data_IF_914554489833
#
_entry.id   IF_914554489833
#
_cell.length_a   1.000
_cell.length_b   1.000
_cell.length_c   1.000
_cell.angle_alpha   90.00
_cell.angle_beta   90.00
_cell.angle_gamma   90.00
#
_symmetry.space_group_name_H-M   'P 1'
#
loop_
_entity.id
_entity.type
_entity.pdbx_description
1 polymer ?
#
# COMPACT_ATOMS: atom_id res chain seq x y z
N UNK A 1 -22.89 -4.68 0.20
CA UNK A 1 -21.92 -5.67 -0.59
C UNK A 1 -20.28 -6.41 0.06
N UNK A 2 -19.90 -5.26 0.07
CA UNK A 2 -17.93 -5.72 0.77
C UNK A 2 -18.10 -6.46 2.24
N UNK A 3 -18.84 -6.14 3.03
CA UNK A 3 -18.80 -7.21 4.43
C UNK A 3 -19.36 -8.49 4.13
N UNK A 4 -20.33 -8.47 3.00
CA UNK A 4 -20.87 -10.35 3.00
C UNK A 4 -19.86 -10.52 1.94
N UNK A 5 -19.16 -10.60 0.75
CA UNK A 5 -18.05 -10.98 0.09
C UNK A 5 -17.26 -11.67 0.86
N UNK A 6 -16.37 -10.64 1.81
CA UNK A 6 -15.27 -10.61 3.07
C UNK A 6 -15.63 -11.73 3.89
N UNK A 7 -17.00 -11.53 4.41
CA UNK A 7 -17.02 -12.96 4.82
C UNK A 7 -17.11 -13.92 4.44
N UNK A 8 -18.05 -14.37 3.49
CA UNK A 8 -17.72 -15.35 2.27
C UNK A 8 -16.74 -16.16 2.17
N UNK A 9 -15.25 -15.13 1.13
CA UNK A 9 -14.09 -15.65 1.26
C UNK A 9 -13.75 -15.93 2.74
N UNK A 10 -13.61 -15.37 3.70
CA UNK A 10 -13.05 -16.00 5.13
C UNK A 10 -13.50 -17.11 5.61
N UNK A 11 -14.77 -16.91 5.70
CA UNK A 11 -15.30 -18.50 5.95
C UNK A 11 -14.72 -19.72 4.85
N UNK A 12 -14.45 -19.59 3.76
CA UNK A 12 -14.25 -20.45 2.59
C UNK A 12 -12.93 -20.91 2.86
N UNK A 13 -11.96 -19.76 2.76
CA UNK A 13 -10.34 -19.62 3.19
C UNK A 13 -10.05 -20.75 4.53
N UNK A 14 -10.71 -20.11 6.03
CA UNK A 14 -10.60 -20.66 7.02
C UNK A 14 -11.68 -22.20 7.08
N UNK A 15 -12.32 -22.88 6.27
CA UNK A 15 -12.72 -24.00 6.03
C UNK A 15 -11.66 -24.82 5.45
N UNK A 16 -10.84 -24.47 4.56
CA UNK A 16 -9.12 -25.17 3.86
C UNK A 16 -8.59 -25.33 4.44
N UNK A 17 -8.14 -23.81 5.42
CA UNK A 17 -6.92 -23.91 6.69
C UNK A 17 -7.10 -22.72 6.98
N UNK A 18 -7.59 -23.43 8.49
CA UNK A 18 -7.47 -22.39 9.82
C UNK A 18 -6.11 -21.20 9.63
N UNK A 19 -5.12 -21.19 9.50
CA UNK A 19 -4.35 -20.85 9.53
C UNK A 19 -3.36 -19.65 8.30
N UNK A 20 -4.23 -19.89 6.89
CA UNK A 20 -4.45 -19.27 6.30
C UNK A 20 -5.02 -17.79 7.12
N UNK A 21 -4.08 -16.19 6.83
CA UNK A 21 -4.07 -15.17 7.21
C UNK A 21 -5.24 -14.10 6.08
N UNK A 22 -6.35 -13.70 6.52
CA UNK A 22 -7.36 -13.03 5.55
C UNK A 22 -7.57 -11.63 5.79
N UNK A 23 -6.64 -10.75 5.00
CA UNK A 23 -6.92 -9.57 4.76
C UNK A 23 -8.35 -8.53 4.45
N UNK A 24 -8.91 -8.19 4.87
CA UNK A 24 -10.40 -7.32 4.62
C UNK A 24 -9.52 -5.71 3.93
N UNK A 25 -10.14 -5.16 3.35
CA UNK A 25 -10.04 -3.73 3.32
C UNK A 25 -11.34 -3.21 3.07
N UNK A 26 -11.39 -2.10 3.64
CA UNK A 26 -12.59 -0.49 3.88
C UNK A 26 -12.67 0.57 3.96
N UNK A 27 -13.34 0.96 2.95
CA UNK A 27 -13.14 2.90 2.11
C UNK A 27 -13.12 2.61 0.23
N UNK A 28 -12.93 3.21 0.44
CA UNK A 28 -12.30 3.38 -1.19
C UNK A 28 -11.40 4.63 -1.32
N UNK A 29 -10.12 3.33 -2.17
CA UNK A 29 -8.73 4.61 -1.78
C UNK A 29 -8.38 4.70 -3.34
N UNK A 30 -9.15 4.25 -4.60
CA UNK A 30 -8.99 4.07 -5.96
C UNK A 30 -8.78 2.98 -7.00
N UNK A 31 -9.02 2.33 -7.61
CA UNK A 31 -8.72 0.89 -8.38
C UNK A 31 -7.63 1.12 -9.31
N UNK A 32 -6.90 1.65 -9.62
CA UNK A 32 -5.94 1.81 -10.46
C UNK A 32 -4.07 2.23 -9.75
N UNK A 33 -3.42 1.41 -9.80
CA UNK A 33 -1.86 1.53 -9.77
C UNK A 33 -1.43 2.33 -10.75
N UNK A 34 -1.47 3.25 -11.24
CA UNK A 34 -1.24 3.87 -12.09
C UNK A 34 -0.28 5.65 -11.60
N UNK A 35 0.36 6.41 -12.11
CA UNK A 35 0.44 8.00 -12.74
C UNK A 35 -0.46 8.45 -12.63
N UNK A 36 -1.04 9.27 -12.27
CA UNK A 36 -2.12 10.54 -12.57
C UNK A 36 -1.64 11.18 -12.48
N UNK A 37 -2.47 12.34 -12.69
CA UNK A 37 -2.77 13.65 -12.86
C UNK A 37 -3.71 14.48 -12.30
N UNK A 38 -4.60 13.71 -11.81
CA UNK A 38 -5.88 14.05 -11.00
C UNK A 38 -6.52 12.93 -10.38
N UNK A 39 -7.15 13.95 -9.32
CA UNK A 39 -7.51 12.45 -8.24
C UNK A 39 -8.82 11.71 -8.94
N UNK A 40 -8.86 10.59 -8.54
CA UNK A 40 -9.86 9.57 -8.92
C UNK A 40 -11.11 9.98 -8.09
N UNK A 41 -12.26 10.28 -8.99
CA UNK A 41 -13.67 10.47 -8.10
C UNK A 41 -14.24 9.31 -7.15
N UNK A 42 -14.49 9.92 -6.08
CA UNK A 42 -15.11 9.37 -4.87
C UNK A 42 -14.38 8.47 -3.56
N UNK A 43 -12.83 9.01 -3.70
CA UNK A 43 -11.52 8.23 -3.03
C UNK A 43 -11.84 8.90 -1.86
N UNK A 44 -11.48 8.24 -0.79
CA UNK A 44 -11.75 8.53 0.08
C UNK A 44 -10.51 9.92 0.71
N UNK A 45 -10.79 10.64 0.74
CA UNK A 45 -9.47 11.61 1.31
C UNK A 45 -9.60 12.88 2.15
N UNK A 46 -11.08 12.86 2.09
CA UNK A 46 -11.34 14.36 3.08
C UNK A 46 -11.61 13.50 4.25
N UNK A 47 -11.56 14.26 5.41
CA UNK A 47 -11.79 13.60 7.07
C UNK A 47 -13.06 13.02 7.06
N UNK A 48 -13.98 13.46 6.57
CA UNK A 48 -15.31 12.35 6.75
C UNK A 48 -15.87 11.15 5.99
N UNK A 49 -14.82 11.56 4.43
CA UNK A 49 -14.87 9.74 4.21
C UNK A 49 -13.96 8.74 4.49
N UNK A 50 -13.01 9.09 5.15
CA UNK A 50 -12.11 8.44 6.02
C UNK A 50 -12.56 7.55 6.84
N UNK A 51 -11.91 6.00 6.87
CA UNK A 51 -12.59 4.83 7.34
C UNK A 51 -12.71 5.71 9.14
N UNK A 52 -13.88 5.04 9.79
CA UNK A 52 -14.10 5.23 11.04
C UNK A 52 -13.49 4.36 11.99
N UNK A 53 -12.59 4.45 13.20
CA UNK A 53 -13.10 3.42 14.32
C UNK A 53 -14.17 2.66 14.39
N UNK A 54 -15.11 3.12 14.57
CA UNK A 54 -16.73 2.50 14.67
C UNK A 54 -16.79 0.89 13.30
N UNK A 55 -16.48 2.14 12.06
CA UNK A 55 -17.01 1.12 11.05
C UNK A 55 -15.59 -0.03 11.03
N UNK A 56 -14.14 0.39 11.38
CA UNK A 56 -13.50 -0.35 11.33
C UNK A 56 -13.46 -1.53 11.93
N UNK A 57 -14.12 -1.49 13.34
CA UNK A 57 -14.11 -2.59 14.19
C UNK A 57 -15.63 -3.20 13.80
N UNK A 58 -16.53 -2.52 13.38
CA UNK A 58 -18.16 -3.79 13.10
C UNK A 58 -17.39 -4.21 11.56
N UNK A 59 -16.40 -3.39 10.57
CA UNK A 59 -16.23 -4.55 9.56
C UNK A 59 -15.21 -5.84 10.39
N UNK A 60 -14.37 -5.62 11.17
CA UNK A 60 -13.81 -6.88 11.58
C UNK A 60 -14.38 -7.35 12.69
N UNK A 61 -15.56 -7.43 12.95
CA UNK A 61 -16.62 -8.36 13.89
C UNK A 61 -17.47 -8.73 12.75
N UNK A 62 -17.99 -8.79 11.86
CA UNK A 62 -18.74 -8.99 10.83
C UNK A 62 -18.25 -9.79 10.08
N UNK A 63 -16.84 -9.75 9.52
CA UNK A 63 -16.45 -10.79 8.75
C UNK A 63 -15.27 -11.65 9.02
N UNK A 64 -14.57 -10.83 10.42
CA UNK A 64 -13.70 -12.31 10.87
C UNK A 64 -12.47 -12.17 9.88
N UNK A 65 -11.74 -10.79 9.27
CA UNK A 65 -10.20 -10.78 9.09
C UNK A 65 -9.70 -11.29 9.86
N UNK A 66 -8.15 -11.43 9.46
CA UNK A 66 -7.07 -11.55 10.87
C UNK A 66 -6.53 -10.02 10.40
N UNK A 67 -6.61 -9.39 9.42
CA UNK A 67 -5.61 -8.49 9.12
C UNK A 67 -6.97 -7.13 8.28
N UNK A 68 -6.65 -5.66 8.84
CA UNK A 68 -7.84 -4.85 8.16
C UNK A 68 -6.71 -3.33 7.46
N UNK A 69 -7.26 -3.50 6.11
CA UNK A 69 -6.56 -2.09 5.47
C UNK A 69 -7.33 -1.08 5.24
N UNK A 70 -7.30 0.10 5.86
CA UNK A 70 -8.30 1.07 6.08
C UNK A 70 -7.88 2.09 5.15
N UNK A 71 -9.08 2.85 4.51
CA UNK A 71 -9.32 4.27 4.13
C UNK A 71 -8.47 5.43 5.15
N UNK A 72 -7.00 5.90 4.92
CA UNK A 72 -6.80 6.96 6.20
C UNK A 72 -6.02 7.89 5.32
N UNK A 73 -6.16 8.31 4.40
CA UNK A 73 -5.99 9.14 2.92
C UNK A 73 -4.90 8.76 2.05
N UNK A 74 -4.21 7.67 2.28
CA UNK A 74 -3.79 6.33 1.49
C UNK A 74 -4.71 6.49 -0.25
N UNK A 75 -4.01 6.54 -1.38
CA UNK A 75 -4.30 6.38 -2.46
C UNK A 75 -4.16 5.35 -3.15
N UNK A 76 -4.36 4.50 -3.82
CA UNK A 76 -3.52 3.88 -5.04
C UNK A 76 -3.26 4.60 -6.29
N UNK A 77 -1.74 4.23 -6.54
CA UNK A 77 -0.94 5.44 -7.82
C UNK A 77 -0.26 5.96 -7.26
N UNK A 78 0.32 7.19 -7.95
CA UNK A 78 0.64 8.60 -7.38
C UNK A 78 0.38 9.19 -8.21
N UNK A 79 0.15 11.08 -7.79
CA UNK A 79 0.76 11.83 -8.53
C UNK A 79 1.89 12.35 -9.00
N UNK A 80 1.60 12.88 -10.71
CA UNK A 80 2.55 13.05 -11.70
C UNK A 80 3.40 14.76 -11.11
N UNK A 81 2.24 15.22 -10.78
CA UNK A 81 2.84 17.01 -10.34
C UNK A 81 2.17 17.78 -9.22
N UNK A 82 1.26 16.77 -8.24
CA UNK A 82 1.58 17.14 -6.55
C UNK A 82 1.92 16.03 -5.65
N UNK A 83 2.11 16.19 -4.58
CA UNK A 83 2.25 15.54 -3.52
C UNK A 83 0.84 14.54 -3.31
N UNK A 84 0.81 13.33 -3.12
CA UNK A 84 -0.17 12.74 -2.37
C UNK A 84 -0.93 13.16 -1.22
N UNK A 85 -1.75 12.78 -0.54
CA UNK A 85 -2.33 13.41 0.46
C UNK A 85 -1.46 12.67 1.81
N UNK A 86 -1.78 13.71 2.93
CA UNK A 86 -1.02 12.90 4.27
C UNK A 86 -1.72 12.05 4.51
N UNK A 87 -1.20 11.32 5.60
CA UNK A 87 -2.23 9.78 5.93
C UNK A 87 -2.61 10.84 7.33
N UNK A 88 -3.70 10.47 7.56
CA UNK A 88 -4.30 10.49 8.83
C UNK A 88 -3.88 9.57 9.61
N UNK A 89 -2.43 9.94 11.07
CA UNK A 89 -2.02 8.87 11.48
C UNK A 89 -2.91 9.19 12.92
N UNK A 90 -3.52 10.29 13.03
CA UNK A 90 -4.55 9.96 14.64
C UNK A 90 -5.50 8.67 14.31
N UNK A 91 -6.10 8.68 13.26
CA UNK A 91 -6.96 8.06 12.29
C UNK A 91 -5.70 6.56 12.14
N UNK A 92 -5.29 6.20 12.03
CA UNK A 92 -4.50 4.84 12.25
C UNK A 92 -4.34 4.54 13.54
N UNK A 93 -3.88 5.14 14.24
CA UNK A 93 -4.00 5.29 15.67
C UNK A 93 -4.89 4.64 16.34
N UNK A 94 -6.60 5.44 16.40
CA UNK A 94 -7.78 5.23 17.05
C UNK A 94 -8.16 3.92 16.10
N UNK A 95 -7.91 3.37 14.86
CA UNK A 95 -8.95 2.06 14.63
C UNK A 95 -7.90 1.15 14.74
N UNK A 96 -6.62 1.23 15.21
CA UNK A 96 -6.04 0.28 15.42
C UNK A 96 -5.95 -0.25 17.22
N UNK A 97 -6.14 0.75 17.91
CA UNK A 97 -7.46 0.44 19.21
C UNK A 97 -8.59 -0.03 19.15
N UNK A 98 -9.09 0.54 18.49
CA UNK A 98 -10.85 0.07 18.11
C UNK A 98 -10.68 -1.45 17.76
N UNK A 99 -9.79 -1.76 17.01
CA UNK A 99 -9.87 -3.29 16.06
C UNK A 99 -9.08 -4.69 16.67
N UNK A 100 -7.81 -4.21 17.39
CA UNK A 100 -6.70 -4.81 17.96
C UNK A 100 -5.89 -5.24 16.89
N UNK A 101 -6.11 -5.60 15.36
CA UNK A 101 -5.56 -6.25 14.51
C UNK A 101 -4.38 -5.43 13.94
N UNK A 102 -3.61 -6.14 13.38
CA UNK A 102 -2.64 -5.55 12.14
C UNK A 102 -3.27 -5.16 11.27
N UNK A 103 -2.96 -3.61 11.10
CA UNK A 103 -3.07 -2.96 10.05
C UNK A 103 -1.94 -2.87 8.79
N UNK A 104 -2.80 -2.67 7.74
CA UNK A 104 -2.09 -2.93 6.27
C UNK A 104 -2.84 -1.42 5.70
N UNK A 105 -1.20 -0.61 4.96
CA UNK A 105 -1.48 0.44 4.23
C UNK A 105 -1.12 -0.11 2.58
N UNK A 106 -2.24 -0.10 2.18
CA UNK A 106 -2.31 0.30 1.02
C UNK A 106 -2.10 1.45 0.47
N UNK A 107 -1.47 1.28 -1.38
CA UNK A 107 -1.54 2.69 -2.17
C UNK A 107 -0.82 3.72 -1.15
N UNK A 108 0.58 2.82 -0.35
CA UNK A 108 1.28 3.62 -0.28
C UNK A 108 2.47 4.41 -1.21
N UNK A 109 2.76 4.58 -2.59
CA UNK A 109 3.40 4.74 -3.65
C UNK A 109 3.33 6.06 -3.57
N UNK A 110 3.87 6.74 -3.17
CA UNK A 110 4.15 8.21 -3.38
C UNK A 110 4.02 9.07 -1.88
N UNK A 111 3.95 8.39 -0.70
CA UNK A 111 3.88 8.78 0.59
C UNK A 111 5.16 9.34 0.87
N UNK A 112 5.30 9.77 2.25
CA UNK A 112 6.82 10.71 2.41
C UNK A 112 7.17 9.13 3.24
N UNK A 113 8.30 9.72 3.43
CA UNK A 113 9.35 8.69 4.15
C UNK A 113 8.59 9.15 6.01
N UNK A 114 8.47 10.06 5.86
CA UNK A 114 7.74 10.69 7.21
C UNK A 114 6.39 9.72 7.78
N UNK A 115 5.38 10.03 6.68
CA UNK A 115 4.28 9.00 6.99
C UNK A 115 4.70 8.14 6.71
N UNK A 116 5.12 7.35 6.40
CA UNK A 116 5.75 5.50 6.62
C UNK A 116 6.10 5.11 7.89
N UNK A 117 7.12 6.54 8.45
CA UNK A 117 7.65 6.22 9.79
C UNK A 117 6.53 6.00 11.25
N UNK A 118 5.45 7.33 10.75
CA UNK A 118 4.53 7.49 11.69
C UNK A 118 2.91 6.61 11.78
N UNK A 119 3.30 6.52 10.28
CA UNK A 119 1.74 4.91 10.33
C UNK A 119 2.67 3.95 10.73
N UNK A 120 3.40 3.51 10.42
CA UNK A 120 4.30 2.07 11.01
C UNK A 120 4.46 2.40 12.73
N UNK A 121 4.53 3.59 13.26
CA UNK A 121 4.23 3.91 14.68
C UNK A 121 3.33 3.33 15.49
N UNK A 122 1.74 4.29 14.52
CA UNK A 122 0.97 4.05 15.07
C UNK A 122 0.37 2.50 14.27
N UNK A 123 0.74 1.83 14.00
CA UNK A 123 0.57 -0.01 14.26
C UNK A 123 -0.10 -0.40 12.82
N UNK A 124 0.61 0.32 11.82
CA UNK A 124 0.57 -0.60 10.66
C UNK A 124 1.97 -1.45 10.29
N UNK A 125 1.82 -2.48 10.21
CA UNK A 125 2.69 -3.97 10.04
C UNK A 125 3.02 -4.32 8.94
N UNK A 126 2.17 -3.60 7.61
CA UNK A 126 2.23 -4.65 5.90
C UNK A 126 2.21 -3.36 5.45
N UNK A 127 2.72 -2.66 4.65
CA UNK A 127 2.29 -1.87 3.08
C UNK A 127 2.85 -2.34 1.69
N UNK A 128 2.10 -1.95 1.20
CA UNK A 128 1.63 -2.24 -0.06
C UNK A 128 2.29 -1.11 -0.69
N UNK A 129 3.76 -1.70 -1.58
CA UNK A 129 4.12 -0.50 -2.43
C UNK A 129 3.94 -1.49 -3.83
N UNK A 130 3.57 -0.87 -5.00
CA UNK A 130 3.58 -1.05 -6.51
C UNK A 130 3.82 -0.21 -7.39
N UNK A 131 3.23 0.93 -7.28
CA UNK A 131 2.95 1.77 -8.58
C UNK A 131 4.80 2.25 -8.78
N UNK A 132 5.35 2.71 -7.55
CA UNK A 132 6.86 2.97 -7.31
C UNK A 132 7.45 1.58 -8.14
N UNK A 133 7.54 0.47 -7.82
CA UNK A 133 7.95 -0.82 -8.43
C UNK A 133 8.17 -0.64 -9.26
N UNK A 134 6.82 -0.52 -10.34
CA UNK A 134 6.30 -0.85 -12.20
C UNK A 134 7.11 0.46 -12.21
N UNK A 135 6.92 1.19 -11.97
CA UNK A 135 7.64 2.86 -12.51
C UNK A 135 9.37 2.86 -12.86
N UNK A 136 9.86 2.56 -11.84
CA UNK A 136 11.47 1.75 -11.59
C UNK A 136 11.48 0.76 -12.34
N UNK A 137 11.15 -0.04 -12.99
CA UNK A 137 10.72 -1.13 -13.88
C UNK A 137 10.81 -0.47 -15.40
N UNK A 138 9.61 0.06 -14.96
CA UNK A 138 9.41 0.76 -16.86
C UNK A 138 10.45 1.65 -17.17
N UNK A 139 11.19 2.64 -16.49
CA UNK A 139 12.01 3.43 -16.44
C UNK A 139 13.70 2.65 -16.84
N UNK A 140 13.95 1.85 -15.88
CA UNK A 140 15.40 1.16 -16.36
C UNK A 140 15.43 0.06 -17.51
N UNK A 141 14.01 -0.09 -17.76
CA UNK A 141 13.64 -0.93 -19.36
C UNK A 141 13.97 -0.28 -20.39
N UNK A 142 13.21 1.02 -20.34
CA UNK A 142 13.21 2.46 -21.33
C UNK A 142 14.64 2.66 -21.59
N UNK A 143 15.73 2.76 -20.56
CA UNK A 143 17.14 3.05 -20.57
C UNK A 143 18.12 1.90 -20.91
N UNK A 144 17.50 0.47 -20.95
CA UNK A 144 18.35 -0.80 -20.92
C UNK A 144 18.20 -0.71 -22.85
N UNK A 145 16.43 -0.56 -23.18
CA UNK A 145 16.24 -0.49 -24.72
C UNK A 145 16.86 0.67 -25.37
N UNK A 146 17.31 1.63 -24.86
CA UNK A 146 17.90 2.80 -25.58
C UNK A 146 19.34 3.06 -25.43
N UNK A 147 20.04 2.31 -24.17
CA UNK A 147 21.27 2.02 -24.45
C UNK A 147 22.01 0.87 -25.52
N UNK A 148 21.13 0.08 -25.81
CA UNK A 148 20.92 -1.08 -26.46
C UNK A 148 20.07 -1.10 -27.87
N UNK A 149 19.81 -0.28 -28.59
CA UNK A 149 18.70 0.09 -29.44
C UNK A 149 18.47 -1.42 -30.47
N UNK A 150 19.72 -2.27 -30.84
CA UNK A 150 20.29 -3.31 -31.62
C UNK A 150 19.90 -4.93 -30.84
N UNK A 151 20.40 -5.16 -29.72
CA UNK A 151 20.04 -5.94 -28.56
C UNK A 151 18.78 -6.88 -28.26
N UNK A 152 18.95 -7.87 -28.67
CA UNK A 152 17.55 -8.92 -28.53
C UNK A 152 17.47 -9.91 -27.33
N UNK A 153 18.55 -10.04 -26.82
CA UNK A 153 18.86 -10.83 -25.49
C UNK A 153 18.30 -10.45 -24.56
N UNK A 154 17.10 -10.83 -23.86
CA UNK A 154 16.46 -9.76 -22.54
C UNK A 154 17.39 -9.77 -21.64
N UNK A 155 18.42 -10.66 -21.35
CA UNK A 155 19.40 -10.37 -20.33
C UNK A 155 20.50 -9.22 -20.39
N UNK A 156 20.71 -9.10 -21.52
CA UNK A 156 21.30 -7.80 -21.60
C UNK A 156 20.50 -6.67 -21.76
N UNK A 157 19.42 -6.74 -22.15
CA UNK A 157 18.59 -5.09 -22.01
C UNK A 157 17.65 -5.22 -20.28
N UNK A 158 17.38 -6.24 -19.62
CA UNK A 158 16.69 -5.78 -18.48
C UNK A 158 17.74 -5.68 -16.84
N UNK A 159 19.21 -5.93 -17.22
CA UNK A 159 19.43 -5.57 -16.13
C UNK A 159 19.67 -4.11 -14.93
N UNK A 160 19.17 -2.94 -16.20
CA UNK A 160 19.12 -1.87 -15.80
C UNK A 160 17.15 -1.93 -14.87
N UNK A 161 16.42 -2.43 -15.76
CA UNK A 161 15.33 -3.14 -15.18
C UNK A 161 15.36 -3.42 -13.63
N UNK A 162 15.92 -4.84 -13.37
CA UNK A 162 16.59 -5.30 -12.33
C UNK A 162 17.02 -4.09 -11.29
N UNK A 163 18.16 -3.52 -11.44
CA UNK A 163 18.43 -2.16 -10.25
C UNK A 163 17.92 -1.46 -9.82
N UNK A 164 17.00 -1.31 -11.12
CA UNK A 164 15.88 0.23 -10.22
C UNK A 164 15.19 -0.37 -9.63
N UNK A 165 14.21 -1.43 -10.08
CA UNK A 165 13.39 -2.28 -8.90
C UNK A 165 13.74 -2.49 -7.38
N UNK A 166 15.53 -2.81 -7.93
CA UNK A 166 15.82 -3.31 -6.27
C UNK A 166 16.27 -2.39 -5.60
N UNK A 167 16.67 -0.89 -5.79
CA UNK A 167 16.67 0.42 -5.53
C UNK A 167 15.56 0.72 -4.45
N UNK A 168 14.60 0.90 -5.55
CA UNK A 168 13.21 0.83 -4.68
C UNK A 168 12.97 0.23 -3.57
N UNK A 169 12.96 -1.48 -3.56
CA UNK A 169 12.55 -2.36 -2.73
C UNK A 169 13.95 -1.97 -1.32
N UNK A 170 14.77 -1.94 -1.99
CA UNK A 170 15.88 -1.61 -0.70
C UNK A 170 16.12 -0.60 0.19
N UNK A 171 15.82 0.63 -0.85
CA UNK A 171 15.03 2.04 0.11
C UNK A 171 14.13 1.62 1.45
N UNK A 172 12.83 0.95 0.73
CA UNK A 172 11.33 0.81 1.13
C UNK A 172 11.76 -0.42 2.47
N UNK A 173 12.47 -1.32 2.67
CA UNK A 173 13.23 -2.65 3.34
C UNK A 173 13.84 -1.17 4.68
N UNK A 174 14.86 -0.58 4.01
CA UNK A 174 15.68 -0.05 5.02
C UNK A 174 15.04 1.15 5.72
N UNK A 175 13.95 1.68 5.56
CA UNK A 175 13.23 2.61 5.64
C UNK A 175 12.18 2.41 6.72
N UNK A 176 11.47 1.01 6.52
CA UNK A 176 10.56 0.23 7.43
C UNK A 176 10.74 -0.56 8.55
N UNK A 177 12.25 -1.04 8.51
CA UNK A 177 13.22 -1.44 9.56
C UNK A 177 14.25 -0.38 10.35
N UNK A 178 13.69 0.72 9.79
CA UNK A 178 14.92 1.98 10.87
C UNK A 178 16.69 2.02 10.19
N UNK A 179 16.88 0.96 9.18
CA UNK A 179 17.98 1.04 8.96
C UNK A 179 18.80 1.93 8.38
N UNK A 180 18.14 3.10 7.75
CA UNK A 180 17.91 4.08 7.20
C UNK A 180 18.47 5.86 8.11
N UNK A 181 17.92 5.30 9.66
CA UNK A 181 18.69 6.18 10.07
C UNK A 181 19.63 5.83 11.31
N UNK A 182 20.54 7.07 11.32
CA UNK A 182 21.88 6.82 11.93
C UNK A 182 21.38 6.15 13.51
N UNK A 183 22.21 5.41 13.89
CA UNK A 183 22.16 4.68 15.11
C UNK A 183 22.89 5.92 16.14
N UNK A 184 21.80 6.81 16.98
CA UNK A 184 22.10 7.41 18.38
C UNK A 184 22.53 7.09 18.88
#
# INVERSE_FOLDING_TARGET
ENVKKTKEVVLYVKSINPDILVEGEIGYIGSASEVREELPEGVAIKPEDLTTPEEAKQFVYETGVDMLAPAVGNLHGMFANMPDPNLDIDRIRAIKEAVKLPLVLHGGSGNTDRDFRMAIQAGVVVVHINTEIRLAWRKGLEAGLSSNPNEVAPYKILPLAFEGVKGVVLKRLKLFNKLDTPLA
#
